data_IF_641750931834
#
_entry.id   IF_641750931834
#
_cell.length_a   1.000
_cell.length_b   1.000
_cell.length_c   1.000
_cell.angle_alpha   90.00
_cell.angle_beta   90.00
_cell.angle_gamma   90.00
#
_symmetry.space_group_name_H-M   'P 1'
#
loop_
_entity.id
_entity.type
_entity.pdbx_description
1 polymer ?
#
# COMPACT_ATOMS: atom_id res chain seq x y z
N UNK A 1 -18.20 -5.75 1.69
CA UNK A 1 -17.73 -5.17 2.60
C UNK A 1 -16.18 -5.00 2.41
N UNK A 2 -15.48 -4.36 2.73
CA UNK A 2 -14.23 -3.83 2.19
C UNK A 2 -13.22 -4.24 2.85
N UNK A 3 -11.98 -4.93 2.51
CA UNK A 3 -10.67 -5.52 3.53
C UNK A 3 -9.71 -4.46 3.54
N UNK A 4 -8.68 -4.76 4.19
CA UNK A 4 -7.31 -4.33 4.09
C UNK A 4 -6.00 -5.50 4.82
N UNK A 5 -5.57 -5.28 3.17
CA UNK A 5 -4.67 -6.54 3.69
C UNK A 5 -2.89 -6.15 3.20
N UNK A 6 -2.10 -6.47 3.98
CA UNK A 6 -0.86 -5.78 4.02
C UNK A 6 0.03 -6.82 3.40
N UNK A 7 0.70 -6.48 2.18
CA UNK A 7 1.71 -7.14 1.48
C UNK A 7 3.26 -6.55 2.19
N UNK A 8 3.76 -7.56 2.41
CA UNK A 8 4.80 -7.46 2.78
C UNK A 8 6.53 -7.68 2.14
N UNK A 9 6.25 -7.81 0.87
CA UNK A 9 6.72 -8.14 -0.40
C UNK A 9 6.76 -6.58 -1.22
N UNK A 10 6.31 -6.17 -1.59
CA UNK A 10 6.26 -4.97 -1.87
C UNK A 10 5.86 -3.81 -1.25
N UNK A 11 5.88 -3.73 0.20
CA UNK A 11 5.72 -2.83 0.95
C UNK A 11 4.27 -1.99 1.46
N UNK A 12 3.04 -2.87 0.67
CA UNK A 12 2.25 -2.14 0.43
C UNK A 12 0.72 -2.12 1.62
N UNK A 13 0.25 -1.18 2.13
CA UNK A 13 -1.90 -1.75 2.23
C UNK A 13 -2.66 -1.52 0.94
N UNK A 14 -3.17 -2.79 0.82
CA UNK A 14 -4.41 -2.65 -0.31
C UNK A 14 -5.72 -2.64 0.51
N UNK A 15 -6.20 -1.35 0.23
CA UNK A 15 -7.78 -1.72 0.74
C UNK A 15 -8.48 -2.06 -0.54
N UNK A 16 -9.12 -3.00 -0.49
CA UNK A 16 -10.20 -3.77 -1.06
C UNK A 16 -11.62 -3.48 -1.42
N UNK A 17 -12.40 -2.75 -2.04
CA UNK A 17 -13.97 -2.63 -2.09
C UNK A 17 -14.53 -3.43 -2.68
N UNK A 18 -14.02 -4.02 -3.68
CA UNK A 18 -14.72 -5.09 -4.23
C UNK A 18 -14.23 -6.44 -4.90
N UNK A 19 -14.53 -7.81 -5.38
CA UNK A 19 -13.92 -8.71 -5.68
C UNK A 19 -13.65 -8.72 -7.25
N UNK A 20 -13.74 -7.97 -7.77
CA UNK A 20 -13.90 -8.07 -9.62
C UNK A 20 -12.86 -8.04 -9.59
N UNK A 21 -12.38 -8.17 -10.83
CA UNK A 21 -10.86 -8.34 -11.47
C UNK A 21 -10.24 -6.73 -11.68
N UNK A 22 -9.14 -6.87 -11.45
CA UNK A 22 -8.60 -5.13 -11.55
C UNK A 22 -8.18 -5.48 -13.40
N UNK A 23 -8.57 -4.14 -14.02
CA UNK A 23 -7.96 -4.54 -15.79
C UNK A 23 -7.20 -2.95 -15.65
N UNK A 24 -6.94 -2.31 -15.02
CA UNK A 24 -6.20 -1.32 -14.85
C UNK A 24 -5.30 -0.38 -13.37
N UNK A 25 -4.27 -0.75 -13.16
CA UNK A 25 -4.06 0.13 -11.99
C UNK A 25 -2.79 1.71 -12.28
N UNK A 26 -3.56 2.65 -11.86
CA UNK A 26 -3.50 4.30 -12.26
C UNK A 26 -2.65 4.71 -10.89
N UNK A 27 -1.35 4.74 -10.88
CA UNK A 27 -0.82 6.29 -9.88
C UNK A 27 -1.78 7.24 -9.49
N UNK A 28 -2.51 7.24 -8.98
CA UNK A 28 -3.37 8.80 -8.32
C UNK A 28 -2.40 9.87 -7.48
N UNK A 29 -1.87 9.46 -6.58
CA UNK A 29 -0.52 10.19 -5.91
C UNK A 29 1.08 9.84 -5.84
N UNK A 30 2.16 10.18 -5.10
CA UNK A 30 3.42 9.55 -5.14
C UNK A 30 3.31 8.24 -4.34
N UNK A 31 2.12 7.91 -3.60
CA UNK A 31 2.69 6.29 -2.93
C UNK A 31 1.05 5.87 -2.87
N UNK A 32 -0.03 6.14 -4.06
CA UNK A 32 -1.40 5.72 -3.97
C UNK A 32 -1.95 5.29 -5.23
N UNK A 33 -1.68 4.15 -5.69
CA UNK A 33 -2.31 3.92 -7.32
C UNK A 33 -3.94 3.58 -7.02
N UNK A 34 -4.81 3.34 -7.73
CA UNK A 34 -5.89 3.29 -7.78
C UNK A 34 -6.16 2.34 -8.47
N UNK A 35 -7.19 0.66 -8.33
CA UNK A 35 -7.10 -0.10 -9.08
C UNK A 35 -8.52 0.10 -9.74
N UNK A 36 -9.16 -0.54 -11.09
CA UNK A 36 -10.27 -0.04 -12.09
C UNK A 36 -10.63 -1.43 -12.25
N UNK A 37 -11.34 -1.92 -12.72
CA UNK A 37 -11.67 -2.80 -13.59
C UNK A 37 -12.39 -2.67 -15.20
N UNK A 38 -12.69 -3.24 -15.62
CA UNK A 38 -12.86 -3.07 -17.21
C UNK A 38 -14.07 -2.26 -17.49
N UNK A 39 -15.53 -2.00 -16.31
CA UNK A 39 -16.40 -1.24 -16.29
C UNK A 39 -16.07 0.22 -16.04
N UNK A 40 -14.53 0.64 -15.32
CA UNK A 40 -14.00 1.66 -15.06
C UNK A 40 -14.58 1.94 -13.33
N UNK A 41 -15.22 1.14 -12.89
CA UNK A 41 -15.13 1.04 -11.83
C UNK A 41 -14.13 0.99 -10.62
N UNK A 42 -13.72 1.41 -9.66
CA UNK A 42 -13.03 1.49 -8.70
C UNK A 42 -12.89 0.30 -7.73
N UNK A 43 -11.71 -0.80 -7.85
CA UNK A 43 -11.86 -1.76 -7.32
C UNK A 43 -11.09 -2.06 -5.87
N UNK A 44 -10.16 -1.23 -5.68
CA UNK A 44 -9.00 -0.63 -4.50
C UNK A 44 -8.82 0.12 -4.45
N UNK A 45 -7.34 0.40 -4.03
CA UNK A 45 -6.14 1.41 -3.63
C UNK A 45 -5.54 0.65 -2.97
N UNK A 46 -4.11 0.83 -3.65
CA UNK A 46 -3.13 0.35 -2.76
C UNK A 46 -1.99 1.92 -2.44
N UNK A 47 -1.62 1.79 -1.48
CA UNK A 47 -0.65 2.43 -0.26
C UNK A 47 0.48 2.01 -0.41
N UNK A 48 1.09 2.77 -0.95
CA UNK A 48 2.92 2.76 -0.64
C UNK A 48 3.53 2.39 0.22
N UNK A 49 4.20 2.06 1.00
CA UNK A 49 5.09 1.91 1.99
C UNK A 49 6.47 2.60 1.63
N UNK A 50 7.16 3.61 2.45
CA UNK A 50 8.23 3.90 2.37
C UNK A 50 9.29 2.59 2.30
N UNK A 51 9.94 2.44 1.04
CA UNK A 51 11.24 1.71 1.26
C UNK A 51 12.44 2.34 2.26
N UNK A 52 12.25 1.63 3.28
CA UNK A 52 13.24 2.09 4.49
C UNK A 52 15.05 1.50 4.05
N UNK A 53 15.59 2.44 3.50
CA UNK A 53 17.19 1.97 3.48
C UNK A 53 18.05 1.73 5.16
N UNK A 54 18.78 0.95 4.73
CA UNK A 54 19.60 0.76 6.05
C UNK A 54 19.65 1.46 6.90
N UNK A 55 20.39 2.80 6.58
CA UNK A 55 20.29 3.98 7.59
C UNK A 55 19.10 4.37 8.63
N UNK A 56 17.95 4.66 7.35
CA UNK A 56 17.03 5.01 7.85
C UNK A 56 16.18 3.79 8.98
N UNK A 57 16.53 2.60 8.54
CA UNK A 57 15.99 1.33 9.23
C UNK A 57 16.69 1.16 11.05
N UNK A 58 18.16 1.50 10.72
CA UNK A 58 18.42 2.04 11.91
C UNK A 58 18.35 3.22 12.78
N UNK A 59 18.23 4.20 11.93
CA UNK A 59 17.27 5.22 12.97
C UNK A 59 16.14 5.07 13.49
N UNK A 60 15.02 4.45 12.99
CA UNK A 60 13.69 3.67 13.23
C UNK A 60 14.07 2.80 14.45
N UNK A 61 14.91 2.09 14.52
CA UNK A 61 15.51 0.87 15.19
C UNK A 61 15.90 1.34 16.82
N UNK A 62 16.62 2.72 16.31
CA UNK A 62 17.22 3.66 17.60
C UNK A 62 16.07 4.53 18.49
N UNK A 63 15.57 4.96 17.48
CA UNK A 63 14.14 5.89 18.17
C UNK A 63 13.25 4.85 18.78
N UNK A 64 12.96 3.38 18.46
CA UNK A 64 11.86 2.52 19.21
C UNK A 64 12.34 2.23 20.40
N UNK A 65 13.48 1.62 20.71
CA UNK A 65 14.51 1.22 21.64
C UNK A 65 14.86 2.46 22.53
N UNK A 66 15.24 3.57 22.48
CA UNK A 66 14.89 4.45 23.40
C UNK A 66 13.30 4.81 23.84
N UNK A 67 12.41 4.50 23.48
CA UNK A 67 10.86 4.34 24.15
C UNK A 67 10.67 3.63 24.75
N UNK A 68 11.49 2.54 25.37
CA UNK A 68 11.27 1.31 26.18
C UNK A 68 12.03 1.22 27.22
#
# INVERSE_FOLDING_TARGET
>A
MASVEFDDEVKAIYIRFKDEKIAISEPLADNVVIDVDEKGEIVGIEVLLPKLDERQMEFVNKVLKAKV
#
